data_IF_907450379617
#
_entry.id   IF_907450379617
#
_cell.length_a   1.000
_cell.length_b   1.000
_cell.length_c   1.000
_cell.angle_alpha   90.00
_cell.angle_beta   90.00
_cell.angle_gamma   90.00
#
_symmetry.space_group_name_H-M   'P 1'
#
loop_
_entity.id
_entity.type
_entity.pdbx_description
1 polymer ?
#
# COMPACT_ATOMS: atom_id res chain seq x y z
N UNK A 1 -10.86 -14.88 -12.89
CA UNK A 1 -10.19 -13.75 -13.63
C UNK A 1 -11.49 -12.63 -13.98
N UNK A 2 -12.27 -12.88 -14.43
CA UNK A 2 -13.52 -12.30 -14.65
C UNK A 2 -14.47 -11.57 -13.32
N UNK A 3 -14.27 -11.38 -12.34
CA UNK A 3 -14.23 -10.44 -10.78
C UNK A 3 -13.12 -9.58 -10.25
N UNK A 4 -11.91 -10.18 -11.11
CA UNK A 4 -10.65 -9.03 -10.90
C UNK A 4 -10.84 -8.11 -11.99
N UNK A 5 -11.26 -8.33 -13.43
CA UNK A 5 -11.40 -7.45 -14.16
C UNK A 5 -12.83 -6.49 -13.99
N UNK A 6 -13.78 -6.83 -13.62
CA UNK A 6 -15.02 -6.39 -12.96
C UNK A 6 -14.52 -5.46 -11.63
N UNK A 7 -13.85 -5.76 -10.46
CA UNK A 7 -13.33 -4.78 -9.82
C UNK A 7 -12.36 -3.69 -10.18
N UNK A 8 -11.48 -4.09 -11.06
CA UNK A 8 -10.41 -2.93 -11.97
C UNK A 8 -11.29 -2.02 -12.65
N UNK A 9 -12.31 -2.43 -13.42
CA UNK A 9 -12.91 -1.44 -14.05
C UNK A 9 -14.08 -0.73 -14.00
N UNK A 10 -14.69 -1.19 -12.25
CA UNK A 10 -15.68 -0.32 -11.04
C UNK A 10 -14.24 0.49 -10.53
N UNK A 11 -13.22 0.46 -9.89
CA UNK A 11 -12.37 0.90 -9.74
C UNK A 11 -11.95 2.61 -10.34
N UNK A 12 -11.49 1.89 -12.28
CA UNK A 12 -11.22 3.25 -12.45
C UNK A 12 -12.15 3.92 -13.37
N UNK A 13 -14.02 3.43 -13.10
CA UNK A 13 -14.80 4.38 -13.74
C UNK A 13 -14.58 6.06 -13.97
N UNK A 14 -13.98 6.61 -12.93
CA UNK A 14 -14.04 8.02 -12.93
C UNK A 14 -12.54 8.38 -13.48
N UNK A 15 -11.95 7.36 -14.18
CA UNK A 15 -10.40 7.83 -14.56
C UNK A 15 -9.37 7.26 -13.96
N UNK A 16 -8.07 7.28 -14.53
CA UNK A 16 -7.23 6.82 -13.94
C UNK A 16 -6.51 8.24 -13.74
N UNK A 17 -5.41 8.65 -12.91
CA UNK A 17 -4.76 9.88 -12.77
C UNK A 17 -3.44 9.52 -12.64
N UNK A 18 -3.14 10.01 -14.79
CA UNK A 18 -2.25 9.96 -15.20
C UNK A 18 -0.83 10.74 -15.08
N UNK A 19 -1.69 12.32 -14.88
CA UNK A 19 -0.88 13.05 -14.25
C UNK A 19 0.00 13.06 -13.45
N UNK A 20 -0.97 12.43 -12.31
CA UNK A 20 -0.09 11.71 -10.81
C UNK A 20 0.77 10.87 -11.07
N UNK A 21 0.67 9.81 -12.18
CA UNK A 21 1.70 9.09 -12.34
C UNK A 21 2.58 9.19 -13.28
N UNK A 22 2.32 10.28 -13.86
CA UNK A 22 3.70 10.88 -14.70
C UNK A 22 4.40 11.73 -13.60
N UNK A 23 3.88 12.51 -12.91
CA UNK A 23 4.43 13.46 -11.64
C UNK A 23 5.59 12.94 -10.61
N UNK A 24 5.01 11.37 -10.37
CA UNK A 24 6.02 10.57 -9.49
C UNK A 24 7.01 10.04 -10.23
N UNK A 25 6.88 9.57 -11.35
CA UNK A 25 7.77 8.95 -11.73
C UNK A 25 9.07 9.82 -12.45
N UNK A 26 8.23 11.50 -12.56
CA UNK A 26 9.76 12.09 -13.13
C UNK A 26 10.29 13.35 -11.51
N UNK A 27 9.54 13.17 -10.30
CA UNK A 27 9.98 13.47 -9.40
C UNK A 27 10.45 12.44 -8.05
N UNK A 28 9.79 11.68 -8.21
CA UNK A 28 10.14 10.45 -6.87
C UNK A 28 10.41 8.97 -7.50
N UNK A 29 10.58 8.83 -8.63
CA UNK A 29 11.18 7.62 -10.16
C UNK A 29 10.31 6.92 -9.71
N UNK A 30 9.44 6.73 -8.82
CA UNK A 30 8.33 5.73 -9.10
C UNK A 30 6.75 5.95 -10.08
N UNK A 31 6.44 4.79 -10.56
CA UNK A 31 4.87 5.52 -11.07
C UNK A 31 3.86 4.18 -9.89
N UNK A 32 2.57 4.40 -9.50
CA UNK A 32 1.56 3.75 -9.34
C UNK A 32 0.28 3.86 -9.82
N UNK A 33 -1.16 3.28 -10.31
CA UNK A 33 -1.46 3.66 -11.17
C UNK A 33 -3.51 3.94 -10.11
N UNK A 34 -3.18 5.24 -9.91
CA UNK A 34 -4.56 5.48 -8.78
C UNK A 34 -5.96 6.19 -9.96
N UNK A 35 -7.03 5.67 -9.14
CA UNK A 35 -7.77 6.53 -9.05
C UNK A 35 -7.67 7.96 -8.83
N UNK A 36 -8.46 8.78 -9.54
CA UNK A 36 -8.60 10.40 -9.98
C UNK A 36 -9.39 10.46 -8.38
N UNK A 37 -9.92 9.81 -7.89
CA UNK A 37 -10.35 10.25 -6.68
C UNK A 37 -9.64 9.64 -5.06
N UNK A 38 -8.62 9.56 -5.35
CA UNK A 38 -7.20 9.23 -4.35
C UNK A 38 -7.04 10.80 -4.15
N UNK A 39 -6.66 11.18 -2.42
CA UNK A 39 -5.96 12.54 -1.84
C UNK A 39 -4.31 11.92 -1.74
N UNK A 40 -3.69 12.91 -2.33
CA UNK A 40 -2.27 12.82 -1.58
C UNK A 40 -1.73 13.61 -0.78
N UNK A 41 -0.53 13.04 -0.12
CA UNK A 41 0.02 14.25 1.27
C UNK A 41 1.42 13.31 1.23
N UNK A 42 2.49 14.22 1.27
CA UNK A 42 4.11 13.74 1.02
C UNK A 42 4.66 14.85 2.03
N UNK A 43 5.13 13.69 3.12
CA UNK A 43 6.31 14.48 3.74
C UNK A 43 7.82 13.16 3.77
N UNK A 44 8.50 13.95 3.89
CA UNK A 44 9.72 13.24 3.50
C UNK A 44 9.77 12.50 2.21
N UNK A 45 10.10 11.09 2.28
CA UNK A 45 10.07 10.27 1.34
C UNK A 45 8.68 9.09 1.69
N UNK A 46 8.12 9.86 2.01
CA UNK A 46 6.40 9.37 2.53
C UNK A 46 5.85 9.58 1.41
N UNK A 47 5.17 8.94 0.38
CA UNK A 47 3.54 9.07 -0.15
C UNK A 47 2.75 8.64 0.37
N UNK A 48 1.40 9.15 0.75
CA UNK A 48 -0.05 8.62 1.10
C UNK A 48 -0.82 9.14 0.33
N UNK A 49 -1.57 7.97 -0.34
CA UNK A 49 -2.77 8.11 -1.18
C UNK A 49 -3.94 7.45 -0.57
N UNK A 50 -5.19 8.69 0.07
CA UNK A 50 -6.54 8.07 0.68
C UNK A 50 -7.43 8.01 0.18
N UNK A 51 -8.39 7.58 -0.03
CA UNK A 51 -10.37 7.21 -0.63
C UNK A 51 -10.46 6.96 0.42
N UNK A 52 -10.87 7.68 0.92
CA UNK A 52 -11.77 7.88 2.52
C UNK A 52 -13.53 8.27 1.99
N UNK A 53 -14.13 7.98 0.73
CA UNK A 53 -15.11 8.43 0.31
C UNK A 53 -16.23 7.72 0.37
N UNK A 54 -17.46 7.89 0.62
CA UNK A 54 -18.19 8.51 0.83
C UNK A 54 -18.32 9.17 2.57
N UNK A 55 -17.66 8.13 3.02
CA UNK A 55 -17.73 8.54 4.61
C UNK A 55 -16.32 7.79 5.45
N UNK A 56 -15.72 8.48 5.61
CA UNK A 56 -14.70 7.79 6.34
C UNK A 56 -14.67 7.02 7.64
N UNK A 57 -15.71 7.17 8.35
CA UNK A 57 -16.40 5.90 9.34
C UNK A 57 -16.95 4.35 9.17
N UNK A 58 -16.92 4.89 7.60
CA UNK A 58 -17.62 3.39 6.51
C UNK A 58 -16.63 2.71 6.09
N UNK A 59 -15.55 3.53 5.25
CA UNK A 59 -14.80 3.18 4.40
C UNK A 59 -13.30 4.10 4.07
N UNK A 60 -12.58 3.70 4.50
CA UNK A 60 -11.18 3.84 4.24
C UNK A 60 -10.41 3.17 3.12
N UNK A 61 -9.35 3.30 2.37
CA UNK A 61 -8.39 2.98 1.37
C UNK A 61 -7.74 3.42 1.41
N UNK A 62 -6.29 3.19 1.53
CA UNK A 62 -4.69 4.20 1.65
C UNK A 62 -4.17 3.13 1.46
N UNK A 63 -3.19 3.82 0.36
CA UNK A 63 -1.58 3.39 0.15
C UNK A 63 -0.51 4.34 0.81
N UNK A 64 0.62 3.37 1.19
CA UNK A 64 1.91 4.19 1.36
C UNK A 64 2.81 3.96 1.02
N UNK A 65 3.35 4.22 -0.36
CA UNK A 65 4.54 4.46 -0.86
C UNK A 65 5.77 4.92 0.14
N UNK A 66 7.06 4.42 0.43
CA UNK A 66 8.26 5.01 1.18
C UNK A 66 9.18 3.99 0.60
N UNK A 67 10.31 4.34 0.88
CA UNK A 67 12.12 3.58 0.57
C UNK A 67 12.85 3.93 1.15
N UNK A 68 13.50 2.99 1.58
CA UNK A 68 14.78 3.08 2.35
C UNK A 68 16.26 2.67 0.61
N UNK A 69 17.55 3.66 1.55
CA UNK A 69 18.50 3.35 0.18
C UNK A 69 19.76 3.73 1.27
N UNK A 70 20.88 2.76 1.28
CA UNK A 70 21.29 1.82 0.27
C UNK A 70 19.89 0.51 0.37
N UNK A 71 19.86 -0.26 -0.13
CA UNK A 71 18.87 -1.48 -0.09
C UNK A 71 19.68 -2.26 1.36
N UNK A 72 18.94 -2.39 1.84
CA UNK A 72 19.08 -2.84 3.04
C UNK A 72 19.59 -4.75 3.28
N UNK A 73 20.84 -5.29 3.53
CA UNK A 73 20.71 -6.43 3.73
C UNK A 73 19.98 -7.62 3.30
N UNK A 74 19.04 -7.40 4.01
CA UNK A 74 18.07 -9.00 4.54
C UNK A 74 16.75 -7.97 4.10
N UNK A 75 15.85 -9.01 3.53
CA UNK A 75 14.28 -8.76 3.41
C UNK A 75 13.42 -9.57 4.18
N UNK A 76 12.99 -9.30 5.25
CA UNK A 76 12.09 -10.14 6.00
C UNK A 76 10.80 -9.50 6.12
N UNK A 77 9.73 -10.82 6.65
CA UNK A 77 8.86 -10.49 6.96
C UNK A 77 8.25 -9.90 8.32
N UNK A 78 9.39 -10.01 9.11
CA UNK A 78 9.80 -9.12 10.50
C UNK A 78 10.06 -7.62 10.06
N UNK A 79 11.35 -7.58 9.58
CA UNK A 79 11.43 -6.11 8.74
C UNK A 79 11.07 -5.46 8.41
N UNK A 80 9.82 -6.18 7.53
CA UNK A 80 8.96 -4.96 6.95
C UNK A 80 7.74 -4.98 7.53
N UNK A 81 7.35 -5.79 8.84
CA UNK A 81 6.20 -5.14 9.38
C UNK A 81 6.55 -4.30 10.63
N UNK A 82 8.01 -4.14 10.99
CA UNK A 82 8.40 -3.31 11.57
C UNK A 82 8.40 -2.02 10.74
N UNK A 83 8.90 -1.96 9.68
CA UNK A 83 9.30 -0.46 8.90
C UNK A 83 8.11 -0.22 8.53
N UNK A 84 6.70 -0.73 7.95
CA UNK A 84 5.50 -0.67 8.26
C UNK A 84 4.77 0.29 9.42
N UNK A 85 4.93 -0.34 10.85
CA UNK A 85 4.70 0.00 11.74
C UNK A 85 5.49 1.22 12.66
N UNK A 86 6.79 1.90 11.77
CA UNK A 86 7.71 2.75 11.96
C UNK A 86 7.09 3.79 11.40
N UNK A 87 6.42 3.27 9.71
CA UNK A 87 6.29 4.57 9.19
C UNK A 87 4.23 5.19 9.36
N UNK A 88 4.03 3.94 9.72
CA UNK A 88 2.46 4.33 10.60
C UNK A 88 2.44 5.40 11.39
N UNK A 89 3.75 4.98 12.60
CA UNK A 89 3.69 5.94 13.70
C UNK A 89 4.03 7.22 13.22
N UNK A 90 4.69 7.67 12.71
CA UNK A 90 5.53 8.73 12.37
C UNK A 90 4.40 9.31 11.14
N UNK A 91 3.93 8.86 10.20
CA UNK A 91 3.38 9.85 9.22
C UNK A 91 2.29 9.59 9.23
N UNK A 92 1.12 8.40 9.90
CA UNK A 92 0.05 8.47 9.53
C UNK A 92 -0.89 7.47 11.05
N UNK A 93 -1.65 6.52 10.81
CA UNK A 93 -1.68 6.40 12.51
C UNK A 93 -1.46 5.48 12.84
N UNK A 94 -1.03 5.53 14.14
CA UNK A 94 -0.60 3.97 14.59
C UNK A 94 -1.46 2.44 14.59
N UNK A 95 -0.78 1.64 13.59
CA UNK A 95 -1.45 0.20 13.76
C UNK A 95 -0.70 -1.19 14.12
N UNK A 96 -1.04 -1.95 15.01
CA UNK A 96 -0.72 -2.89 15.59
C UNK A 96 -1.10 -3.81 14.46
N UNK A 97 -0.55 -5.20 14.16
CA UNK A 97 -1.05 -6.16 13.55
C UNK A 97 -1.37 -7.95 14.41
N UNK A 98 -2.51 -8.08 13.71
CA UNK A 98 -2.67 -9.27 13.98
C UNK A 98 -1.78 -10.64 13.65
N UNK A 99 -1.10 -11.03 14.16
CA UNK A 99 -0.29 -12.21 13.43
C UNK A 99 -1.47 -13.63 13.27
N UNK A 100 -2.72 -13.70 13.49
CA UNK A 100 -3.18 -15.41 14.02
C UNK A 100 -3.49 -15.42 12.31
N UNK A 101 -3.56 -14.46 11.50
CA UNK A 101 -3.97 -15.01 10.31
C UNK A 101 -2.76 -14.16 9.34
N UNK A 102 -1.66 -14.57 9.37
CA UNK A 102 -0.40 -13.79 8.45
C UNK A 102 -0.12 -14.97 7.49
N UNK A 103 -0.22 -14.08 6.21
CA UNK A 103 0.64 -15.12 4.70
C UNK A 103 1.84 -13.92 4.09
N UNK A 104 2.53 -14.59 4.22
CA UNK A 104 3.53 -14.49 4.09
C UNK A 104 5.04 -14.62 3.79
N UNK A 105 5.56 -14.31 2.51
CA UNK A 105 6.86 -14.63 1.59
C UNK A 105 7.23 -14.28 0.65
N UNK A 106 8.50 -14.28 -0.08
CA UNK A 106 9.26 -13.66 -1.71
C UNK A 106 8.63 -14.34 -2.43
N UNK A 107 8.74 -13.59 -3.20
CA UNK A 107 8.20 -13.49 -5.07
C UNK A 107 8.84 -12.41 -5.79
N UNK A 108 8.93 -12.82 -7.17
CA UNK A 108 9.01 -12.27 -8.15
C UNK A 108 8.01 -11.17 -8.64
N UNK A 109 8.41 -9.84 -8.74
CA UNK A 109 7.61 -8.64 -8.60
C UNK A 109 8.19 -8.20 -10.28
N UNK A 110 7.53 -7.94 -11.21
CA UNK A 110 8.34 -7.54 -12.75
C UNK A 110 9.55 -7.98 -12.85
N UNK A 111 10.16 -9.34 -12.87
CA UNK A 111 11.48 -9.99 -12.66
C UNK A 111 12.52 -9.41 -11.57
N UNK A 112 11.61 -8.39 -10.38
CA UNK A 112 12.21 -7.84 -9.37
C UNK A 112 12.59 -8.45 -7.67
N UNK A 113 13.25 -8.91 -7.13
CA UNK A 113 13.35 -9.27 -5.86
C UNK A 113 11.98 -9.03 -5.09
N UNK A 114 10.95 -9.36 -4.17
CA UNK A 114 9.95 -8.84 -3.64
C UNK A 114 9.41 -9.38 -2.36
N UNK A 115 9.06 -8.98 -1.52
CA UNK A 115 8.36 -9.93 -0.37
C UNK A 115 7.29 -9.35 0.00
N UNK A 116 5.86 -10.04 0.66
CA UNK A 116 4.86 -9.62 0.53
C UNK A 116 4.11 -10.34 2.47
N UNK A 117 3.76 -9.28 3.15
CA UNK A 117 3.12 -9.88 4.06
C UNK A 117 1.60 -9.51 3.77
N UNK A 118 0.60 -10.28 4.58
CA UNK A 118 -0.96 -10.03 4.21
C UNK A 118 -0.79 -10.33 5.91
N UNK A 119 -1.74 -9.57 6.30
CA UNK A 119 -2.12 -9.76 7.63
C UNK A 119 -4.07 -8.43 8.26
N UNK A 120 -4.13 -8.93 9.20
CA UNK A 120 -4.51 -7.73 9.44
C UNK A 120 -4.24 -6.24 10.43
N UNK A 121 -4.49 -5.64 10.29
CA UNK A 121 -3.94 -4.41 11.15
C UNK A 121 -5.43 -3.85 12.27
N UNK A 122 -4.67 -3.79 13.24
CA UNK A 122 -5.87 -3.13 14.60
C UNK A 122 -5.40 -1.79 15.44
N UNK A 123 -6.46 -0.95 15.87
CA UNK A 123 -5.56 0.08 16.65
C UNK A 123 -5.41 -0.30 17.64
N UNK A 124 -4.42 0.33 18.23
CA UNK A 124 -3.67 -0.03 19.44
C UNK A 124 -4.50 0.45 20.81
N UNK A 125 -4.53 -0.15 21.77
CA UNK A 125 -5.66 -0.42 22.95
C UNK A 125 -5.58 1.49 23.24
N UNK A 126 -4.05 2.25 22.68
CA UNK A 126 -4.40 3.68 23.29
C UNK A 126 -5.31 4.12 23.35
N UNK A 127 -5.68 4.16 21.77
CA UNK A 127 -6.96 5.47 20.97
C UNK A 127 -8.23 4.61 21.45
N UNK A 128 -8.43 3.66 22.22
CA UNK A 128 -9.90 3.94 22.96
C UNK A 128 -10.85 3.91 22.14
N UNK A 129 -11.16 2.96 20.48
CA UNK A 129 -11.99 3.08 20.10
C UNK A 129 -11.09 1.94 18.89
N UNK A 130 -12.18 0.90 18.86
CA UNK A 130 -11.63 -0.39 17.89
C UNK A 130 -11.63 -0.15 16.49
N UNK A 131 -10.71 -0.63 15.73
CA UNK A 131 -11.04 -0.84 14.43
C UNK A 131 -9.75 -1.97 14.04
N UNK A 132 -10.23 -2.28 12.61
CA UNK A 132 -9.33 -3.53 12.52
C UNK A 132 -9.50 -3.53 10.98
N UNK A 133 -8.74 -4.35 10.14
CA UNK A 133 -8.88 -4.53 8.54
C UNK A 133 -7.93 -5.25 8.04
N UNK A 134 -7.88 -5.16 6.96
CA UNK A 134 -6.37 -6.77 6.13
C UNK A 134 -5.99 -5.51 5.52
N UNK A 135 -4.34 -5.34 5.63
CA UNK A 135 -3.59 -5.13 4.53
C UNK A 135 -2.88 -6.12 4.14
N UNK A 136 -1.98 -5.45 3.01
CA UNK A 136 -0.77 -5.93 2.21
C UNK A 136 0.32 -5.08 2.45
N UNK A 137 1.56 -5.05 2.62
CA UNK A 137 2.97 -4.99 2.50
C UNK A 137 3.88 -5.21 1.75
N UNK A 138 4.45 -4.91 1.45
CA UNK A 138 5.04 -5.29 0.07
C UNK A 138 6.47 -4.77 -0.29
N UNK A 139 7.07 -5.11 0.17
CA UNK A 139 8.82 -4.64 -0.41
C UNK A 139 9.36 -5.65 -1.68
N UNK A 140 10.03 -3.67 -2.17
CA UNK A 140 9.83 -4.14 -3.54
C UNK A 140 11.46 -3.75 -4.07
N UNK A 141 12.70 -4.26 -4.52
CA UNK A 141 13.96 -3.96 -4.75
C UNK A 141 13.81 -3.21 -6.18
N UNK A 142 14.42 -2.03 -6.43
CA UNK A 142 14.49 -1.11 -7.23
C UNK A 142 16.57 -1.15 -7.69
N UNK A 143 16.87 -2.21 -7.83
CA UNK A 143 18.19 -2.26 -7.97
C UNK A 143 19.39 -1.11 -8.51
N UNK A 144 18.78 -0.49 -9.48
CA UNK A 144 19.11 0.51 -10.31
C UNK A 144 19.10 2.08 -9.57
N UNK A 145 18.37 2.07 -9.06
CA UNK A 145 17.90 3.22 -7.69
C UNK A 145 18.67 3.16 -6.71
N UNK A 146 19.29 2.02 -6.56
CA UNK A 146 19.78 1.18 -5.12
C UNK A 146 18.43 1.56 -3.99
N UNK A 147 17.41 1.33 -4.24
CA UNK A 147 16.31 1.66 -3.46
C UNK A 147 15.39 0.27 -2.88
N UNK A 148 14.66 -0.13 -1.95
CA UNK A 148 13.96 -1.03 -1.14
C UNK A 148 12.63 0.18 -0.71
N UNK A 149 11.14 -0.42 -1.89
CA UNK A 149 10.14 0.48 -1.45
C UNK A 149 9.34 -0.55 -0.84
N UNK A 150 8.66 0.03 0.43
CA UNK A 150 7.88 -0.47 0.87
C UNK A 150 6.21 0.18 0.55
N UNK A 151 5.45 -0.48 -0.29
CA UNK A 151 4.34 -0.79 -0.97
C UNK A 151 3.17 -0.87 0.24
N UNK A 152 2.27 -0.13 1.08
CA UNK A 152 1.81 -1.12 1.85
C UNK A 152 0.09 -0.19 0.92
N UNK A 153 -0.96 -1.14 1.62
CA UNK A 153 -2.63 -1.00 1.46
C UNK A 153 -3.10 -1.86 2.13
N UNK A 154 -3.84 -0.62 2.78
CA UNK A 154 -5.08 -1.09 4.29
C UNK A 154 -6.27 -0.81 3.80
N UNK A 155 -7.33 -1.44 4.25
CA UNK A 155 -8.54 -1.49 4.26
C UNK A 155 -9.39 -0.97 6.04
N UNK A 156 -9.68 0.05 5.78
CA UNK A 156 -11.22 -0.30 7.11
C UNK A 156 -12.53 0.22 6.04
N UNK A 157 -13.67 -1.45 6.72
CA UNK A 157 -14.71 -1.07 6.06
C UNK A 157 -15.75 -2.29 6.59
N UNK A 158 -16.01 -1.79 8.14
CA UNK A 158 -16.30 -2.27 8.99
C UNK A 158 -17.62 -3.33 8.93
N UNK A 159 -18.57 -2.83 7.92
CA UNK A 159 -19.94 -3.26 7.34
C UNK A 159 -20.16 -3.49 6.12
N UNK A 160 -18.72 -3.47 5.44
CA UNK A 160 -19.05 -4.11 3.71
C UNK A 160 -18.05 -5.39 3.92
N UNK A 161 -18.72 -5.73 2.27
CA UNK A 161 -17.88 -7.04 1.61
C UNK A 161 -16.47 -6.12 1.30
N UNK A 162 -15.37 -6.97 1.99
CA UNK A 162 -14.01 -7.28 1.45
C UNK A 162 -13.46 -6.79 0.59
N UNK A 163 -13.64 -8.23 0.15
CA UNK A 163 -13.11 -8.69 -0.79
C UNK A 163 -12.55 -7.65 -2.26
N UNK A 164 -13.70 -7.17 -3.01
CA UNK A 164 -13.49 -6.50 -4.12
C UNK A 164 -12.44 -5.17 -3.25
N UNK A 165 -12.51 -4.51 -2.66
CA UNK A 165 -11.81 -3.38 -2.19
C UNK A 165 -10.47 -4.14 -2.10
N UNK A 166 -10.07 -4.95 -1.43
CA UNK A 166 -8.64 -6.14 -1.34
C UNK A 166 -8.17 -6.11 -3.13
N UNK A 167 -8.82 -6.92 -3.90
CA UNK A 167 -8.64 -6.49 -5.41
C UNK A 167 -8.01 -5.29 -5.72
N UNK A 168 -8.96 -4.15 -5.71
CA UNK A 168 -8.64 -3.16 -5.83
C UNK A 168 -7.39 -2.58 -5.42
N UNK A 169 -7.19 -2.86 -4.19
CA UNK A 169 -5.69 -2.10 -3.70
C UNK A 169 -5.10 -2.95 -4.02
N UNK A 170 -4.85 -4.63 -4.40
CA UNK A 170 -4.07 -5.25 -4.90
C UNK A 170 -3.50 -4.92 -6.02
N UNK A 171 -4.52 -4.61 -7.45
CA UNK A 171 -4.36 -4.22 -8.47
C UNK A 171 -3.70 -2.66 -8.69
N UNK A 172 -3.81 -1.41 -7.64
CA UNK A 172 -2.70 -0.28 -7.63
C UNK A 172 -1.39 -0.94 -7.38
N UNK A 173 -1.35 -1.60 -5.88
CA UNK A 173 0.24 -2.15 -5.84
C UNK A 173 0.56 -2.90 -6.85
N UNK A 174 -0.20 -3.71 -7.66
CA UNK A 174 0.55 -4.82 -9.08
C UNK A 174 0.76 -3.63 -10.04
N UNK A 175 0.19 -2.49 -9.95
CA UNK A 175 0.74 -1.66 -11.12
C UNK A 175 2.01 -0.66 -10.94
N UNK A 176 2.66 -0.87 -9.93
CA UNK A 176 3.84 -0.08 -9.16
C UNK A 176 5.15 -0.49 -10.34
N UNK A 177 5.97 0.80 -11.27
CA UNK A 177 7.73 0.59 -11.40
C UNK A 177 8.19 1.64 -10.82
N UNK A 178 9.46 0.97 -10.77
CA UNK A 178 10.62 1.68 -10.64
C UNK A 178 10.66 2.44 -11.52
N UNK A 179 10.92 4.23 -11.77
CA UNK A 179 11.66 4.71 -12.37
C UNK A 179 12.91 4.11 -12.75
N UNK A 180 13.85 5.17 -13.40
CA UNK A 180 14.83 4.97 -13.88
C UNK A 180 16.28 6.09 -12.71
N UNK A 181 17.05 4.91 -13.02
CA UNK A 181 18.51 5.58 -11.74
C UNK A 181 18.32 6.55 -11.49
#
# INVERSE_FOLDING_TARGET
EQFRGYARNRMYMSGVDSALADTLMSVARFQVLLPDVYRRSVQDSTYIFRNDNPDPAELIRQITVTWKSPVPPDMTGEGILEWRAETARTYAEPQDVDLTQTDAGPFEFRGRPAYQVQALWKNPPELNWPAAGPFIARAVICPEQNRMYLLDAWLYAPSKEKYEYMIQLQTILDSFRCGPA
#
